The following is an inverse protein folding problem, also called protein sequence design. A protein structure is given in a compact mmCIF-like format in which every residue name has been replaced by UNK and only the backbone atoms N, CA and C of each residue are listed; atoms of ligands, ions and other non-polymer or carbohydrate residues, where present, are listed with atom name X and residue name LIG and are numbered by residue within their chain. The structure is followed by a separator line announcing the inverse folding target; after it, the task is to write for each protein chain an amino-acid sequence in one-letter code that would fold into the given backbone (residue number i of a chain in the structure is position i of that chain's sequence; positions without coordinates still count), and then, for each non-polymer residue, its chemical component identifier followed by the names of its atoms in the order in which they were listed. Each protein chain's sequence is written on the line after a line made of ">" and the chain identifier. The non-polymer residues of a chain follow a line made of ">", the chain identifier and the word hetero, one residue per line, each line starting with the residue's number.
data_IF_786923804356
#
_entry.id   IF_786923804356
#
_cell.length_a   1.000
_cell.length_b   1.000
_cell.length_c   1.000
_cell.angle_alpha   90.00
_cell.angle_beta   90.00
_cell.angle_gamma   90.00
#
_symmetry.space_group_name_H-M   'P 1'
#
loop_
_entity.id
_entity.type
_entity.pdbx_description
1 polymer ?
#
# COMPACT_ATOMS: atom_id res chain seq x y z
N UNK A 1 -1.12 -26.68 -10.82
CA UNK A 1 -0.41 -27.98 -10.41
C UNK A 1 -1.36 -28.45 -9.36
N UNK A 2 -1.35 -30.25 -9.56
CA UNK A 2 -2.56 -30.52 -9.08
C UNK A 2 -3.89 -30.48 -8.95
N UNK A 3 -4.23 -30.02 -10.34
CA UNK A 3 -5.18 -29.08 -10.41
C UNK A 3 -5.85 -27.99 -9.68
N UNK A 4 -5.22 -27.49 -9.30
CA UNK A 4 -5.17 -26.26 -8.14
C UNK A 4 -4.31 -24.84 -9.38
N UNK A 5 -4.75 -23.80 -9.90
CA UNK A 5 -4.85 -22.84 -10.24
C UNK A 5 -3.66 -21.76 -9.12
N UNK A 6 -2.90 -21.30 -9.82
CA UNK A 6 -2.44 -20.23 -8.81
C UNK A 6 -1.67 -19.12 -9.21
N UNK A 7 -2.01 -17.78 -9.24
CA UNK A 7 -1.70 -16.57 -9.92
C UNK A 7 -1.11 -15.96 -8.57
N UNK A 8 -0.26 -15.38 -9.03
CA UNK A 8 0.95 -14.13 -8.58
C UNK A 8 0.94 -12.79 -9.27
N UNK A 9 0.76 -11.69 -8.97
CA UNK A 9 0.66 -10.45 -8.88
C UNK A 9 1.62 -9.77 -8.19
N UNK A 10 2.81 -9.34 -8.93
CA UNK A 10 3.43 -8.25 -7.89
C UNK A 10 2.85 -6.59 -8.41
N UNK A 11 3.25 -6.05 -7.41
CA UNK A 11 2.90 -4.22 -7.87
C UNK A 11 1.51 -4.00 -7.81
N UNK A 12 0.98 -4.88 -7.02
CA UNK A 12 -1.01 -4.83 -7.44
C UNK A 12 -1.22 -4.15 -5.78
N UNK A 13 -0.25 -3.76 -5.06
CA UNK A 13 -0.61 -2.98 -3.68
C UNK A 13 -1.01 -1.70 -4.01
N UNK A 14 -2.15 -1.05 -4.04
CA UNK A 14 -2.65 0.19 -4.18
C UNK A 14 -3.57 0.37 -3.29
N UNK A 15 -3.69 0.29 -1.83
CA UNK A 15 -4.45 0.42 -0.88
C UNK A 15 -3.28 1.21 0.61
N UNK A 16 -4.13 1.62 1.35
CA UNK A 16 -3.16 2.16 2.42
C UNK A 16 -2.58 1.53 3.01
N UNK A 17 -1.24 1.46 3.80
CA UNK A 17 -0.70 2.61 3.15
C UNK A 17 0.23 2.52 2.07
N UNK A 18 -0.27 3.61 0.71
CA UNK A 18 0.36 3.93 -0.35
C UNK A 18 1.82 3.33 -0.70
N UNK A 19 2.68 3.78 0.33
CA UNK A 19 4.47 3.49 0.03
C UNK A 19 4.43 1.98 1.03
N UNK A 20 4.00 1.39 1.01
CA UNK A 20 4.34 0.03 1.77
C UNK A 20 5.56 -0.45 1.24
N UNK A 21 5.26 -0.61 0.15
CA UNK A 21 6.20 -1.16 -0.82
C UNK A 21 7.72 -0.55 -0.48
N UNK A 22 7.53 0.80 0.42
CA UNK A 22 8.94 0.95 0.47
C UNK A 22 9.33 0.10 1.77
N UNK A 23 8.65 -0.40 2.40
CA UNK A 23 9.29 -1.57 3.86
C UNK A 23 8.96 -3.12 3.47
N UNK A 24 8.01 -3.57 2.52
CA UNK A 24 7.79 -4.89 2.68
C UNK A 24 7.41 -5.17 1.21
N UNK A 25 7.30 -6.21 0.75
CA UNK A 25 6.89 -6.49 -0.40
C UNK A 25 5.95 -7.12 -1.08
N UNK A 26 4.87 -6.86 -1.39
CA UNK A 26 3.50 -7.34 -1.23
C UNK A 26 2.94 -7.98 -2.65
N UNK A 27 2.34 -9.22 -2.28
CA UNK A 27 2.51 -10.24 -3.60
C UNK A 27 0.97 -10.59 -3.12
N UNK A 28 -0.01 -10.55 -4.65
CA UNK A 28 -0.69 -10.64 -4.14
C UNK A 28 -1.38 -12.15 -4.73
N UNK A 29 -1.79 -13.01 -4.14
CA UNK A 29 -2.22 -14.56 -4.37
C UNK A 29 -3.60 -14.59 -4.61
N UNK A 30 -3.79 -15.48 -6.11
CA UNK A 30 -5.40 -15.81 -6.19
C UNK A 30 -5.09 -17.71 -6.26
N UNK A 31 -5.63 -18.15 -5.48
CA UNK A 31 -5.87 -19.64 -5.62
C UNK A 31 -6.95 -20.03 -5.90
N UNK A 32 -7.53 -20.79 -7.37
CA UNK A 32 -8.50 -21.40 -7.54
C UNK A 32 -8.14 -23.34 -7.64
N UNK A 33 -9.25 -23.92 -6.31
CA UNK A 33 -8.88 -25.34 -6.37
C UNK A 33 -9.79 -25.88 -7.30
N UNK A 34 -9.01 -26.70 -8.01
CA UNK A 34 -9.76 -27.51 -9.07
C UNK A 34 -10.09 -28.83 -9.08
N UNK A 35 -9.15 -29.03 -8.13
CA UNK A 35 -8.95 -30.71 -7.83
C UNK A 35 -10.17 -30.63 -6.88
N UNK A 36 -10.52 -32.47 -6.82
CA UNK A 36 -11.73 -33.61 -6.02
C UNK A 36 -11.39 -33.39 -4.35
N UNK A 37 -9.91 -32.55 -3.88
CA UNK A 37 -9.78 -32.64 -2.61
C UNK A 37 -9.74 -31.51 -1.73
N UNK A 38 -9.54 -30.95 -0.60
CA UNK A 38 -9.63 -29.96 0.01
C UNK A 38 -8.09 -29.74 0.28
N UNK A 39 -7.56 -29.01 0.24
CA UNK A 39 -6.14 -28.28 0.02
C UNK A 39 -6.12 -27.19 1.45
N UNK A 40 -4.54 -26.89 1.90
CA UNK A 40 -4.09 -26.21 2.90
C UNK A 40 -3.37 -25.22 2.40
N UNK A 41 -3.71 -23.63 2.51
CA UNK A 41 -2.94 -22.90 2.36
C UNK A 41 -2.11 -22.43 3.99
N UNK A 42 -0.77 -22.31 3.71
CA UNK A 42 -0.21 -22.11 4.72
C UNK A 42 1.45 -20.98 4.49
N UNK A 43 1.49 -20.20 5.09
CA UNK A 43 2.35 -19.10 5.24
C UNK A 43 4.15 -19.62 5.17
N UNK A 44 3.96 -21.00 5.72
CA UNK A 44 5.19 -22.09 6.29
C UNK A 44 5.80 -22.50 4.84
N UNK A 45 4.45 -22.71 4.01
CA UNK A 45 5.06 -23.25 2.35
C UNK A 45 4.89 -22.47 1.13
N UNK A 46 5.16 -21.11 1.23
CA UNK A 46 5.40 -20.08 0.71
C UNK A 46 6.06 -19.06 0.80
N UNK A 47 7.15 -19.25 -0.06
CA UNK A 47 8.52 -18.86 -0.06
C UNK A 47 8.99 -18.28 -1.68
N UNK A 48 10.17 -16.96 -1.19
CA UNK A 48 10.59 -16.19 -2.68
C UNK A 48 11.90 -17.32 -2.63
N UNK A 49 12.63 -17.38 -3.71
CA UNK A 49 13.96 -17.84 -3.99
C UNK A 49 14.78 -16.79 -5.17
N UNK A 50 15.56 -16.37 -5.01
CA UNK A 50 16.37 -15.64 -5.50
C UNK A 50 17.88 -16.64 -6.50
N UNK A 51 18.41 -15.48 -7.57
CA UNK A 51 18.81 -16.33 -8.70
C UNK A 51 20.34 -17.32 -7.55
N UNK A 52 20.13 -17.07 -6.41
CA UNK A 52 21.51 -17.37 -5.72
C UNK A 52 21.39 -18.81 -5.20
N UNK A 53 19.91 -18.82 -4.74
CA UNK A 53 18.61 -20.15 -3.86
C UNK A 53 18.96 -19.75 -2.94
N UNK A 54 18.87 -18.25 -2.59
CA UNK A 54 18.32 -17.59 -1.17
C UNK A 54 16.88 -17.64 -1.13
N UNK A 55 16.73 -18.46 0.03
CA UNK A 55 15.24 -18.21 1.04
C UNK A 55 14.84 -16.82 1.13
N UNK A 56 13.79 -16.60 1.09
CA UNK A 56 13.51 -15.44 1.66
C UNK A 56 11.70 -15.66 1.79
N UNK A 57 11.81 -16.17 3.35
CA UNK A 57 10.37 -16.38 4.06
C UNK A 57 9.39 -15.49 4.32
N UNK A 58 7.50 -15.93 4.22
CA UNK A 58 6.61 -14.84 4.08
C UNK A 58 6.49 -14.66 5.35
N UNK A 59 6.19 -13.29 5.46
CA UNK A 59 6.14 -12.86 6.88
C UNK A 59 4.78 -12.55 7.46
N UNK A 60 4.28 -13.21 8.84
CA UNK A 60 2.91 -12.98 8.37
C UNK A 60 2.29 -11.52 8.81
N UNK A 61 1.67 -11.37 8.35
CA UNK A 61 0.54 -9.75 7.95
C UNK A 61 0.86 -9.38 9.95
N UNK A 62 0.79 -9.22 10.63
CA UNK A 62 1.25 -9.21 12.14
C UNK A 62 1.95 -8.85 13.04
N UNK A 63 3.06 -9.66 12.05
CA UNK A 63 4.68 -9.18 11.93
C UNK A 63 5.43 -8.58 11.36
N UNK A 64 4.58 -7.49 10.56
CA UNK A 64 5.23 -6.73 9.29
C UNK A 64 5.51 -5.88 10.53
N UNK A 65 6.65 -5.25 10.83
CA UNK A 65 7.14 -4.05 11.21
C UNK A 65 7.63 -2.67 10.32
N UNK A 66 7.32 -1.50 11.34
CA UNK A 66 8.16 -0.42 10.63
C UNK A 66 6.96 0.59 10.98
N UNK A 67 7.50 2.06 10.20
CA UNK A 67 6.55 2.67 9.62
C UNK A 67 6.62 3.73 8.41
N UNK A 68 5.39 3.98 8.18
CA UNK A 68 5.68 4.62 6.40
C UNK A 68 4.90 5.55 6.74
N UNK A 69 5.17 6.51 6.20
CA UNK A 69 4.93 7.93 5.76
C UNK A 69 3.52 8.32 5.00
N UNK A 70 2.57 9.05 5.39
CA UNK A 70 1.16 8.87 4.84
C UNK A 70 1.58 10.56 4.34
N UNK A 71 0.49 10.53 3.34
CA UNK A 71 0.27 11.69 2.85
C UNK A 71 -1.17 11.79 3.62
N UNK A 72 -1.30 13.38 4.21
CA UNK A 72 -2.47 13.45 4.78
C UNK A 72 -3.25 14.64 4.25
N UNK A 73 -3.91 14.92 3.76
CA UNK A 73 -4.56 16.54 3.42
C UNK A 73 -5.05 17.24 4.56
N UNK A 74 -4.47 18.30 5.22
CA UNK A 74 -5.19 18.87 6.42
C UNK A 74 -6.00 20.23 5.42
N UNK A 75 -6.70 20.30 6.09
CA UNK A 75 -7.52 21.83 6.28
C UNK A 75 -6.47 22.84 6.90
N UNK A 76 -6.01 23.95 6.32
CA UNK A 76 -5.33 25.12 7.17
C UNK A 76 -7.38 25.49 7.81
N UNK A 77 -6.89 25.61 9.11
CA UNK A 77 -7.68 27.03 9.63
C UNK A 77 -7.29 28.07 9.71
N UNK A 78 -8.00 28.44 8.86
CA UNK A 78 -7.95 30.53 8.66
C UNK A 78 -7.93 30.92 10.13
N UNK A 79 -6.65 31.18 10.54
CA UNK A 79 -6.55 32.29 11.72
C UNK A 79 -6.23 33.36 10.86
N UNK A 80 -7.79 34.05 11.15
CA UNK A 80 -7.32 35.49 11.26
C UNK A 80 -6.17 35.91 11.87
N UNK A 81 -5.48 35.97 12.06
CA UNK A 81 -4.35 36.49 13.22
C UNK A 81 -4.29 38.28 12.74
N UNK A 82 -5.11 38.95 13.55
CA UNK A 82 -4.78 40.19 13.29
C UNK A 82 -4.24 40.75 12.44
N UNK A 83 -4.79 42.06 12.20
CA UNK A 83 -5.06 43.15 10.66
C UNK A 83 -3.74 43.17 10.83
N UNK A 84 -2.39 43.33 11.79
CA UNK A 84 -1.35 43.81 11.24
C UNK A 84 -0.41 42.97 10.38
N UNK A 85 -0.59 41.73 10.15
CA UNK A 85 -0.14 40.47 9.19
C UNK A 85 -0.17 40.92 7.91
N UNK A 86 -1.77 41.50 7.65
CA UNK A 86 -2.00 41.73 6.52
C UNK A 86 -2.46 43.25 6.20
N UNK A 87 -1.39 44.12 7.22
CA UNK A 87 -1.64 45.39 6.56
C UNK A 87 -1.48 46.18 4.92
N UNK A 88 -0.11 45.53 4.56
CA UNK A 88 0.02 45.90 2.85
C UNK A 88 -1.68 45.43 2.43
N UNK A 89 -2.07 44.21 2.67
CA UNK A 89 -3.18 44.20 1.50
C UNK A 89 -4.54 44.78 2.24
N UNK A 90 -4.65 44.66 3.88
CA UNK A 90 -5.53 45.46 3.92
C UNK A 90 -5.86 47.01 3.47
N UNK A 91 -4.55 47.80 3.40
CA UNK A 91 -4.41 49.28 3.10
C UNK A 91 -4.78 49.22 1.59
N UNK A 92 -4.70 48.54 0.90
CA UNK A 92 -5.35 48.15 -0.49
C UNK A 92 -6.61 48.29 -0.62
N UNK A 93 -7.31 47.30 0.30
CA UNK A 93 -8.54 47.28 0.34
C UNK A 93 -9.67 47.78 0.99
N UNK A 94 -8.83 49.00 2.17
CA UNK A 94 -9.41 49.90 3.29
C UNK A 94 -10.52 50.90 1.96
N UNK A 95 -11.84 51.06 2.85
CA UNK A 95 -12.78 52.23 2.19
C UNK A 95 -11.77 53.60 1.85
N UNK A 96 -10.54 53.73 2.61
CA UNK A 96 -10.00 55.32 2.58
C UNK A 96 -8.97 55.01 1.61
N UNK A 97 -9.01 54.15 1.33
CA UNK A 97 -8.18 53.85 0.04
C UNK A 97 -9.10 53.89 -1.68
N UNK A 98 -9.86 53.66 -1.53
CA UNK A 98 -10.79 53.62 -2.60
C UNK A 98 -11.78 55.17 -2.83
N UNK A 99 -11.62 55.80 -1.55
CA UNK A 99 -12.01 57.53 -1.31
C UNK A 99 -10.89 58.35 -1.99
N UNK A 100 -9.48 57.73 -1.74
CA UNK A 100 -8.26 58.54 -1.86
C UNK A 100 -8.09 58.81 -3.99
N UNK A 101 -8.81 57.93 -4.11
CA UNK A 101 -8.65 58.15 -5.89
C UNK A 101 -7.52 57.49 -6.23
N UNK A 102 -6.69 56.95 -5.66
CA UNK A 102 -5.79 55.48 -5.57
C UNK A 102 -6.62 54.63 -6.48
N UNK A 103 -6.91 54.11 -7.79
CA UNK A 103 -7.79 53.54 -8.85
C UNK A 103 -7.73 52.45 -8.39
N UNK A 104 -8.62 51.69 -8.18
CA UNK A 104 -9.15 50.40 -7.47
C UNK A 104 -8.45 49.51 -8.83
N UNK A 105 -7.62 49.45 -9.47
CA UNK A 105 -7.61 47.91 -10.31
C UNK A 105 -7.99 46.90 -10.01
N UNK A 106 -9.12 46.67 -10.27
CA UNK A 106 -9.73 45.35 -9.76
C UNK A 106 -9.52 44.21 -10.12
N UNK A 107 -8.06 44.08 -9.29
CA UNK A 107 -6.95 42.72 -9.07
C UNK A 107 -7.37 42.54 -7.51
N UNK A 108 -8.32 41.68 -7.20
CA UNK A 108 -7.77 40.71 -5.75
C UNK A 108 -6.41 40.63 -5.81
N UNK A 109 -5.30 41.11 -4.96
CA UNK A 109 -4.39 40.48 -4.43
C UNK A 109 -4.42 38.88 -4.28
N UNK A 110 -3.45 38.47 -5.33
CA UNK A 110 -3.63 37.03 -5.18
C UNK A 110 -3.30 36.73 -3.84
N UNK A 111 -3.37 35.95 -3.13
CA UNK A 111 -2.99 35.51 -1.76
C UNK A 111 -3.39 34.01 -1.94
N UNK A 112 -2.09 33.69 -1.81
CA UNK A 112 -1.74 32.11 -1.94
C UNK A 112 -2.09 31.41 -1.23
N UNK A 113 -2.58 31.78 0.08
CA UNK A 113 -2.80 31.35 1.00
C UNK A 113 -4.24 30.91 1.35
N UNK A 114 -4.78 31.61 0.44
CA UNK A 114 -6.55 32.11 0.37
C UNK A 114 -6.52 30.82 -0.50
N UNK A 115 -6.07 30.27 -1.48
CA UNK A 115 -6.34 29.52 -2.59
C UNK A 115 -5.82 28.26 -2.69
N UNK A 116 -4.89 28.16 -1.14
CA UNK A 116 -4.01 26.76 -0.78
C UNK A 116 -4.86 26.06 0.52
N UNK A 117 -6.42 26.00 0.60
CA UNK A 117 -6.48 25.46 1.76
C UNK A 117 -6.26 24.28 2.75
N UNK A 118 -5.51 24.16 1.41
CA UNK A 118 -5.40 22.69 1.81
C UNK A 118 -3.57 22.60 2.16
N UNK A 119 -3.57 21.47 2.88
CA UNK A 119 -1.98 21.57 3.33
C UNK A 119 -1.59 19.98 3.28
N UNK A 120 -0.95 19.39 2.31
CA UNK A 120 -0.27 17.99 2.77
C UNK A 120 0.36 17.66 3.39
N UNK A 121 0.15 17.36 5.13
CA UNK A 121 1.21 17.09 5.61
C UNK A 121 1.62 15.16 5.91
N UNK A 122 2.74 15.12 6.27
CA UNK A 122 3.13 13.15 6.23
C UNK A 122 3.11 13.01 7.44
N UNK A 123 1.97 11.93 7.53
CA UNK A 123 2.32 11.65 9.16
C UNK A 123 2.49 9.88 8.93
N UNK A 124 3.41 9.65 10.25
CA UNK A 124 3.62 8.11 10.38
C UNK A 124 2.80 7.36 10.94
N UNK A 125 2.66 6.38 9.77
CA UNK A 125 1.86 5.35 10.44
C UNK A 125 2.78 3.91 10.72
N UNK A 126 2.41 3.36 11.63
CA UNK A 126 2.79 2.04 11.95
C UNK A 126 1.88 0.79 11.17
N UNK A 127 3.29 0.30 11.07
CA UNK A 127 2.89 -1.41 10.08
C UNK A 127 2.67 -2.41 11.96
N UNK A 128 1.76 -3.64 10.74
CA UNK A 128 0.93 -3.50 9.88
C UNK A 128 -0.23 -2.57 10.96
N UNK A 129 -1.06 -2.31 9.40
CA UNK A 129 -2.03 -1.41 9.37
C UNK A 129 -3.42 -2.30 9.07
N UNK A 130 -4.26 -2.20 9.79
CA UNK A 130 -6.27 -2.72 9.70
C UNK A 130 -5.71 -3.28 7.95
N UNK A 131 -5.68 -2.11 7.52
CA UNK A 131 -6.10 -2.53 5.67
C UNK A 131 -5.52 -3.74 5.37
N UNK A 132 -3.87 -3.67 5.57
CA UNK A 132 -3.15 -5.04 5.34
C UNK A 132 -3.24 -6.37 6.24
N UNK A 133 -4.04 -6.05 7.33
CA UNK A 133 -4.76 -7.60 7.79
C UNK A 133 -5.76 -7.91 7.11
N UNK A 134 -6.92 -7.28 6.82
CA UNK A 134 -7.82 -7.62 6.11
C UNK A 134 -7.93 -7.56 4.91
N UNK A 135 -6.80 -7.64 4.12
CA UNK A 135 -5.94 -7.73 2.68
C UNK A 135 -5.44 -9.10 2.50
N UNK A 136 -5.04 -9.66 3.92
CA UNK A 136 -3.94 -10.64 4.18
C UNK A 136 -4.83 -12.43 3.31
N UNK A 137 -3.88 -12.93 2.97
CA UNK A 137 -4.02 -13.91 2.47
C UNK A 137 -4.41 -14.77 3.74
N UNK A 138 -5.66 -15.10 3.70
CA UNK A 138 -6.35 -16.14 5.21
C UNK A 138 -5.60 -17.58 5.09
N UNK A 139 -4.87 -17.95 5.90
CA UNK A 139 -4.48 -19.20 6.43
C UNK A 139 -5.78 -20.46 6.13
N UNK A 140 -5.94 -21.41 5.81
CA UNK A 140 -6.62 -22.26 6.06
C UNK A 140 -7.55 -23.42 4.65
N UNK A 141 -8.15 -24.24 4.97
CA UNK A 141 -8.76 -25.02 3.82
C UNK A 141 -9.30 -24.23 2.38
N UNK A 142 -8.94 -25.01 1.46
CA UNK A 142 -9.64 -24.68 0.46
C UNK A 142 -10.29 -25.49 -0.37
N UNK A 143 -11.69 -25.42 -0.26
CA UNK A 143 -12.74 -26.79 -0.67
C UNK A 143 -12.50 -26.87 -2.11
N UNK A 144 -12.84 -28.45 -2.56
CA UNK A 144 -13.27 -28.20 -3.90
C UNK A 144 -13.37 -26.98 -4.73
N UNK A 145 -13.33 -26.79 -5.87
CA UNK A 145 -14.28 -25.75 -6.57
C UNK A 145 -14.08 -23.80 -5.84
N UNK A 146 -13.63 -23.90 -4.59
CA UNK A 146 -13.47 -22.69 -3.92
C UNK A 146 -11.97 -22.17 -4.51
N UNK A 147 -12.42 -20.74 -3.96
CA UNK A 147 -10.81 -19.84 -4.25
C UNK A 147 -10.43 -19.37 -2.95
N UNK A 148 -9.15 -19.08 -2.77
CA UNK A 148 -8.85 -17.94 -1.71
C UNK A 148 -7.71 -17.07 -2.58
N UNK A 149 -8.03 -15.88 -2.26
CA UNK A 149 -6.67 -14.85 -2.42
C UNK A 149 -6.86 -13.62 -1.33
N UNK A 150 -5.47 -13.22 -1.74
CA UNK A 150 -5.06 -12.43 -0.69
C UNK A 150 -3.77 -12.00 -0.62
N UNK A 151 -2.99 -10.87 0.09
CA UNK A 151 -1.58 -10.67 0.08
C UNK A 151 -0.86 -11.61 1.15
N UNK A 152 0.62 -11.50 0.35
CA UNK A 152 1.35 -12.43 1.04
C UNK A 152 2.12 -10.76 1.58
N UNK A 153 2.98 -11.04 2.14
CA UNK A 153 4.17 -10.11 2.44
C UNK A 153 5.68 -10.76 2.86
N UNK A 154 6.61 -10.19 2.04
CA UNK A 154 8.07 -10.19 2.15
C UNK A 154 8.81 -9.04 2.82
N UNK A 155 10.08 -9.61 3.31
CA UNK A 155 11.08 -8.54 3.35
C UNK A 155 11.22 -7.73 2.30
N UNK A 156 11.40 -6.77 2.18
CA UNK A 156 11.69 -5.04 1.13
C UNK A 156 12.51 -6.13 0.24
N UNK A 157 12.33 -6.60 -0.88
CA UNK A 157 13.39 -7.08 -2.16
C UNK A 157 14.20 -5.45 -1.94
N UNK A 158 15.07 -5.98 -2.89
CA UNK A 158 15.77 -4.37 -3.48
C UNK A 158 15.41 -4.62 -4.71
N UNK A 159 15.01 -3.18 -5.49
CA UNK A 159 14.85 -3.09 -6.49
C UNK A 159 16.29 -3.25 -7.31
N UNK A 160 16.49 -4.62 -8.49
CA UNK A 160 17.71 -4.50 -9.75
C UNK A 160 16.94 -5.28 -10.21
N UNK A 161 17.72 -5.82 -11.17
CA UNK A 161 17.04 -6.86 -12.28
C UNK A 161 17.43 -8.57 -11.29
N UNK A 162 16.68 -9.04 -10.34
CA UNK A 162 16.87 -9.76 -9.56
C UNK A 162 15.84 -10.83 -10.34
N UNK A 163 16.54 -12.36 -10.92
CA UNK A 163 14.88 -13.18 -11.06
C UNK A 163 14.99 -13.74 -9.87
N UNK A 164 13.52 -13.73 -9.68
CA UNK A 164 12.75 -14.37 -8.12
C UNK A 164 11.82 -15.41 -8.84
N UNK A 165 11.91 -16.40 -7.80
CA UNK A 165 10.82 -17.67 -8.02
C UNK A 165 10.11 -17.57 -6.79
N UNK A 166 8.89 -17.36 -6.86
CA UNK A 166 7.59 -17.92 -5.68
C UNK A 166 7.55 -19.31 -5.86
N UNK A 167 7.68 -19.84 -4.89
CA UNK A 167 7.51 -21.12 -4.60
C UNK A 167 6.17 -21.20 -3.92
N UNK A 168 4.75 -21.79 -4.07
CA UNK A 168 3.63 -21.97 -3.43
C UNK A 168 3.52 -23.74 -3.21
N UNK A 169 3.49 -24.61 -2.14
CA UNK A 169 3.36 -25.91 -1.60
C UNK A 169 1.58 -25.87 -1.77
N UNK A 170 0.98 -27.09 -2.44
CA UNK A 170 -0.37 -27.30 -2.44
C UNK A 170 -0.07 -28.58 -1.48
N UNK A 171 -1.07 -28.24 -0.07
CA UNK A 171 -0.85 -29.33 0.73
C UNK A 171 -2.26 -29.95 0.70
N UNK A 172 -2.01 -31.11 0.86
CA UNK A 172 -3.79 -31.92 1.06
C UNK A 172 -4.24 -32.16 2.22
N UNK A 173 -5.23 -31.15 2.54
CA UNK A 173 -5.79 -31.15 4.10
C UNK A 173 -5.75 -32.41 4.51
N UNK A 174 -6.30 -33.67 4.44
CA UNK A 174 -6.53 -34.71 4.83
C UNK A 174 -5.03 -35.40 5.03
N UNK A 175 -4.22 -35.51 4.50
CA UNK A 175 -2.48 -36.54 4.77
C UNK A 175 -1.55 -35.18 5.30
N UNK A 176 -2.23 -33.93 4.96
CA UNK A 176 -0.85 -33.22 5.45
C UNK A 176 0.37 -33.07 4.64
N UNK A 177 0.53 -33.71 3.37
CA UNK A 177 1.40 -34.17 2.43
C UNK A 177 1.37 -33.00 1.04
N UNK A 178 2.34 -32.43 1.19
CA UNK A 178 2.72 -31.66 -0.80
C UNK A 178 2.42 -32.62 -1.47
N UNK A 179 1.46 -32.14 -2.41
CA UNK A 179 0.39 -32.39 -3.93
C UNK A 179 1.24 -32.39 -4.83
N UNK A 180 2.00 -30.93 -4.50
CA UNK A 180 3.10 -30.39 -5.46
C UNK A 180 3.42 -29.05 -5.26
N UNK A 181 4.41 -27.95 -6.16
CA UNK A 181 4.94 -26.55 -6.14
C UNK A 181 4.49 -26.04 -6.63
N UNK A 182 3.59 -24.71 -6.89
CA UNK A 182 3.80 -24.18 -8.17
C UNK A 182 4.94 -22.80 -8.29
N UNK A 183 5.90 -23.02 -8.80
CA UNK A 183 6.93 -22.12 -9.34
C UNK A 183 6.58 -21.10 -10.24
N UNK A 184 6.78 -19.62 -9.53
CA UNK A 184 5.98 -18.50 -10.45
C UNK A 184 7.53 -17.62 -10.64
N UNK A 185 7.89 -17.73 -11.76
CA UNK A 185 9.26 -17.18 -11.89
C UNK A 185 8.42 -15.46 -12.25
N UNK A 186 9.75 -14.38 -11.50
CA UNK A 186 8.97 -12.84 -11.99
C UNK A 186 10.23 -12.44 -11.61
N UNK A 187 9.93 -10.81 -12.36
CA UNK A 187 11.75 -10.27 -12.48
C UNK A 187 11.37 -8.57 -11.34
N UNK A 188 12.11 -8.39 -9.97
CA UNK A 188 11.62 -7.50 -9.19
C UNK A 188 12.41 -5.99 -10.19
N UNK A 189 11.19 -5.12 -10.94
CA UNK A 189 11.56 -3.86 -11.05
C UNK A 189 11.30 -3.06 -9.72
#
# INVERSE_FOLDING_TARGET
>A
VADVQVIARTQAWHFDPPDLETKATPILLELTNNSDRSIVVRYDHIALTDAAGHRIDVIPPYNVQGTVSVPVTVQQPYYFTSSYTYAPYAYRFSPTYLRSGGGYAGGFAYDPQYYQPYLTVYTDVALPTPEMLQRALNEGPIEPGAAAGGFVYFKKIRRGEQILTLHVDIIDQASGNVMGTANIPFVAH
#
